data_IF_408860462373
#
_entry.id   IF_408860462373
#
_cell.length_a   1.000
_cell.length_b   1.000
_cell.length_c   1.000
_cell.angle_alpha   90.00
_cell.angle_beta   90.00
_cell.angle_gamma   90.00
#
_symmetry.space_group_name_H-M   'P 1'
#
loop_
_entity.id
_entity.type
_entity.pdbx_description
1 polymer ?
#
# COMPACT_ATOMS: atom_id res chain seq x y z
N UNK A 1 -10.35 4.09 -10.75
CA UNK A 1 -9.23 4.87 -10.48
C UNK A 1 -9.61 4.23 -9.07
N UNK A 2 -8.20 4.12 -8.66
CA UNK A 2 -7.95 3.38 -7.10
C UNK A 2 -7.54 5.03 -6.69
N UNK A 3 -8.41 4.90 -5.45
CA UNK A 3 -7.99 5.94 -4.38
C UNK A 3 -7.02 5.66 -3.25
N UNK A 4 -6.60 6.35 -2.71
CA UNK A 4 -5.51 6.13 -1.76
C UNK A 4 -5.54 5.14 -0.52
N UNK A 5 -6.54 5.44 -0.51
CA UNK A 5 -7.66 4.87 0.56
C UNK A 5 -7.71 3.39 -0.37
N UNK A 6 -8.53 2.80 -1.24
CA UNK A 6 -8.33 1.71 -1.79
C UNK A 6 -7.17 0.89 -1.75
N UNK A 7 -5.92 1.58 -2.41
CA UNK A 7 -4.68 1.38 -2.34
C UNK A 7 -4.29 0.58 -0.97
N UNK A 8 -4.59 1.48 -0.03
CA UNK A 8 -3.99 0.87 1.26
C UNK A 8 -4.56 -0.33 1.86
N UNK A 9 -5.66 -0.20 1.45
CA UNK A 9 -6.66 -1.52 1.86
C UNK A 9 -6.34 -3.12 1.26
N UNK A 10 -6.07 -2.51 -0.46
CA UNK A 10 -5.61 -3.67 -0.67
C UNK A 10 -3.99 -4.16 -0.30
N UNK A 11 -3.11 -3.63 -0.16
CA UNK A 11 -1.81 -3.41 0.45
C UNK A 11 -1.70 -4.38 1.67
N UNK A 12 -2.86 -4.06 2.47
CA UNK A 12 -3.28 -4.96 4.14
C UNK A 12 -3.92 -5.92 3.81
N UNK A 13 -4.23 -6.17 2.89
CA UNK A 13 -5.13 -7.36 2.26
C UNK A 13 -4.29 -8.17 1.78
N UNK A 14 -3.17 -8.02 0.76
CA UNK A 14 -2.32 -9.03 0.27
C UNK A 14 -1.09 -9.02 0.73
N UNK A 15 -0.54 -8.33 1.92
CA UNK A 15 0.48 -8.82 3.16
C UNK A 15 0.32 -8.46 4.38
N UNK A 16 0.59 -8.88 5.12
CA UNK A 16 0.53 -9.81 6.26
C UNK A 16 0.75 -8.44 7.15
N UNK A 17 0.14 -8.35 8.29
CA UNK A 17 0.31 -6.99 9.40
C UNK A 17 1.14 -7.65 10.57
N UNK A 18 2.22 -7.20 10.78
CA UNK A 18 2.85 -6.99 11.67
C UNK A 18 2.50 -6.47 13.02
N UNK A 19 3.15 -7.20 14.09
CA UNK A 19 3.04 -6.39 15.24
C UNK A 19 4.78 -6.76 15.93
N UNK A 20 4.98 -5.71 16.53
CA UNK A 20 6.16 -5.97 17.29
C UNK A 20 6.07 -4.71 18.16
N UNK A 21 6.11 -4.99 19.58
CA UNK A 21 6.18 -4.67 21.08
C UNK A 21 4.67 -4.18 21.04
N UNK A 22 4.19 -5.09 20.84
CA UNK A 22 2.92 -4.48 20.69
C UNK A 22 1.93 -3.52 20.45
N UNK A 23 2.84 -3.18 19.28
CA UNK A 23 2.46 -2.03 18.02
C UNK A 23 2.12 -2.86 16.71
N UNK A 24 1.04 -2.44 15.96
CA UNK A 24 0.14 -3.26 15.15
C UNK A 24 1.16 -2.52 14.06
N UNK A 25 1.57 -2.71 12.97
CA UNK A 25 1.86 -2.35 11.45
C UNK A 25 1.20 -2.57 10.35
N UNK A 26 1.37 -1.84 9.54
CA UNK A 26 0.04 -2.27 8.59
C UNK A 26 0.87 -2.14 7.40
N UNK A 27 1.10 -2.64 6.60
CA UNK A 27 2.20 -2.72 5.00
C UNK A 27 1.90 -1.18 4.57
N UNK A 28 0.58 -0.62 3.95
CA UNK A 28 0.33 0.87 3.57
C UNK A 28 1.01 1.87 4.20
N UNK A 29 1.39 1.46 6.02
CA UNK A 29 1.63 2.70 6.91
C UNK A 29 3.53 2.04 6.96
N UNK A 30 3.79 1.37 6.60
CA UNK A 30 5.36 0.83 6.52
C UNK A 30 6.33 1.28 5.26
N UNK A 31 5.27 1.09 4.51
CA UNK A 31 5.71 2.07 2.93
C UNK A 31 5.66 3.15 2.97
N UNK A 32 4.73 3.65 3.31
CA UNK A 32 4.69 5.57 3.32
C UNK A 32 5.51 5.69 3.96
N UNK A 33 5.80 5.75 5.40
CA UNK A 33 6.61 5.94 6.52
C UNK A 33 8.24 5.36 5.74
N UNK A 34 8.46 4.16 5.05
CA UNK A 34 9.75 4.24 5.17
C UNK A 34 10.36 4.65 3.26
N UNK A 35 9.36 4.67 2.51
CA UNK A 35 9.79 5.00 1.51
C UNK A 35 8.32 5.40 0.26
N UNK A 36 8.65 6.72 0.35
CA UNK A 36 6.37 7.00 0.13
C UNK A 36 7.13 7.00 -1.36
N UNK A 37 8.42 7.33 -2.01
CA UNK A 37 8.31 7.03 -3.24
C UNK A 37 7.90 5.62 -3.91
N UNK A 38 8.48 4.50 -3.54
CA UNK A 38 7.97 3.48 -3.68
C UNK A 38 6.53 3.14 -3.77
N UNK A 39 5.89 3.69 -2.54
CA UNK A 39 4.89 3.74 -2.29
C UNK A 39 3.60 4.80 -3.48
N UNK A 40 4.00 5.72 -3.98
CA UNK A 40 3.51 6.27 -5.20
C UNK A 40 3.90 5.66 -6.60
N UNK A 41 4.89 4.94 -6.48
CA UNK A 41 5.13 4.22 -7.83
C UNK A 41 4.28 2.68 -7.47
N UNK A 42 4.15 2.23 -6.51
CA UNK A 42 3.29 0.45 -6.65
C UNK A 42 1.87 1.97 -7.22
N UNK A 43 1.41 2.26 -6.40
CA UNK A 43 0.13 2.18 -6.74
C UNK A 43 -0.08 2.98 -7.79
N UNK A 44 0.87 4.05 -8.54
CA UNK A 44 0.79 3.91 -10.40
C UNK A 44 0.75 2.60 -10.62
N UNK A 45 1.50 2.13 -10.93
CA UNK A 45 1.22 1.00 -11.64
C UNK A 45 0.29 0.48 -11.16
N UNK A 46 -0.37 -0.08 -10.11
CA UNK A 46 -1.83 -0.69 -10.04
C UNK A 46 -2.63 -0.08 -10.77
N UNK A 47 -2.80 1.51 -10.50
CA UNK A 47 -3.65 1.87 -11.32
C UNK A 47 -3.35 1.75 -13.06
N UNK A 48 -2.47 2.05 -13.12
CA UNK A 48 -1.93 1.92 -14.79
C UNK A 48 -2.79 0.81 -15.48
N UNK A 49 -2.43 -0.52 -14.66
CA UNK A 49 -2.99 -1.89 -15.20
C UNK A 49 -4.56 -1.69 -15.24
N UNK A 50 -5.25 -1.19 -14.22
CA UNK A 50 -6.78 -1.05 -14.34
C UNK A 50 -7.22 -0.44 -14.91
N UNK A 51 -6.48 0.83 -15.85
CA UNK A 51 -6.76 1.69 -16.83
C UNK A 51 -6.26 1.81 -18.23
N UNK A 52 -5.61 0.15 -18.43
CA UNK A 52 -5.62 -0.09 -19.43
C UNK A 52 -6.43 -0.23 -20.08
N UNK A 53 -7.34 -0.68 -20.85
CA UNK A 53 -8.06 -1.20 -21.47
C UNK A 53 -8.15 -0.78 -22.83
#
# INVERSE_FOLDING_TARGET
MMTEEMFDEWLDDVYPTYQIAGITLYPSQILKNCDPIAYRIAQSEIEDDEDDN
#
